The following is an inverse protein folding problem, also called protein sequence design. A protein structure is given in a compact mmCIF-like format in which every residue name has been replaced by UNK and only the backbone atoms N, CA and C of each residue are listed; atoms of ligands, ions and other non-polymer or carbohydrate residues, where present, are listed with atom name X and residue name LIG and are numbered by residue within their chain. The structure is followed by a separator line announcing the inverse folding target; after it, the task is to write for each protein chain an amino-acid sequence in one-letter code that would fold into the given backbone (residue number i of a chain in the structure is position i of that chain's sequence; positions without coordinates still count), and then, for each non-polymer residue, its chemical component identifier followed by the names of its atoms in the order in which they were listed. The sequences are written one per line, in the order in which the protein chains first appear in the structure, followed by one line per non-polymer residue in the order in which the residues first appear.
data_IF_112376823895
#
_entry.id   IF_112376823895
#
_cell.length_a   1.000
_cell.length_b   1.000
_cell.length_c   1.000
_cell.angle_alpha   90.00
_cell.angle_beta   90.00
_cell.angle_gamma   90.00
#
_symmetry.space_group_name_H-M   'P 1'
#
loop_
_entity.id
_entity.type
_entity.pdbx_description
1 polymer ?
#
# COMPACT_ATOMS: atom_id res chain seq x y z
N UNK A 1 25.82 -28.66 48.56
CA UNK A 1 26.50 -27.08 49.76
C UNK A 1 24.97 -26.69 50.06
N UNK A 2 24.79 -26.49 51.35
CA UNK A 2 23.79 -25.44 52.09
C UNK A 2 24.19 -24.62 52.57
N UNK A 3 23.34 -23.03 52.07
CA UNK A 3 23.71 -21.76 52.30
C UNK A 3 23.55 -21.47 53.29
N UNK A 4 24.63 -21.02 54.12
CA UNK A 4 24.36 -20.85 55.85
C UNK A 4 24.43 -19.16 55.62
N UNK A 5 23.97 -18.30 55.17
CA UNK A 5 23.53 -16.76 55.30
C UNK A 5 22.56 -16.49 55.83
N UNK A 6 22.93 -15.90 56.69
CA UNK A 6 22.13 -15.36 57.85
C UNK A 6 20.40 -14.37 56.82
N UNK A 7 19.48 -14.77 57.41
CA UNK A 7 18.49 -14.07 56.21
C UNK A 7 18.40 -12.47 56.42
N UNK A 8 18.71 -11.79 58.09
CA UNK A 8 18.52 -11.05 58.10
C UNK A 8 19.78 -10.18 57.58
N UNK A 9 20.85 -10.51 57.11
CA UNK A 9 21.78 -9.53 55.85
C UNK A 9 21.85 -9.36 55.08
N UNK A 10 20.75 -10.37 54.56
CA UNK A 10 19.86 -9.83 52.96
C UNK A 10 20.21 -8.11 52.74
N UNK A 11 20.97 -7.74 51.89
CA UNK A 11 21.07 -6.90 51.17
C UNK A 11 19.89 -6.60 50.21
N UNK A 12 18.54 -6.17 50.08
CA UNK A 12 17.93 -5.88 48.73
C UNK A 12 18.99 -5.29 47.87
N UNK A 13 19.30 -5.91 46.70
CA UNK A 13 19.62 -5.55 45.65
C UNK A 13 18.52 -5.30 44.40
N UNK A 14 18.83 -4.05 44.13
CA UNK A 14 17.84 -3.89 43.27
C UNK A 14 18.67 -4.55 41.96
N UNK A 15 17.32 -5.47 41.66
CA UNK A 15 18.40 -6.57 40.10
C UNK A 15 17.73 -5.41 38.65
N UNK A 16 17.52 -4.04 39.35
CA UNK A 16 17.03 -3.29 37.96
C UNK A 16 16.04 -3.54 36.95
N UNK A 17 14.47 -3.90 37.78
CA UNK A 17 13.58 -4.40 36.64
C UNK A 17 12.62 -3.43 35.97
N UNK A 18 13.32 -1.86 36.40
CA UNK A 18 12.17 -1.04 35.48
C UNK A 18 12.65 -0.99 33.94
N UNK A 19 12.51 -2.05 32.81
CA UNK A 19 12.57 -2.21 31.81
C UNK A 19 12.23 -1.54 30.71
N UNK A 20 13.68 -0.65 30.26
CA UNK A 20 12.68 0.67 29.17
C UNK A 20 12.73 0.49 28.10
N UNK A 21 11.29 -1.28 28.28
CA UNK A 21 10.05 -1.79 27.06
C UNK A 21 9.30 -1.14 26.79
N UNK A 22 8.68 0.02 28.07
CA UNK A 22 7.38 0.98 27.99
C UNK A 22 7.35 1.91 26.48
N UNK A 23 9.27 2.51 26.85
CA UNK A 23 9.69 3.58 25.48
C UNK A 23 9.56 2.73 24.41
N UNK A 24 10.39 1.48 24.23
CA UNK A 24 10.37 0.38 22.88
C UNK A 24 8.82 -0.15 22.96
N UNK A 25 7.90 -0.45 23.31
CA UNK A 25 6.85 -0.86 23.32
C UNK A 25 6.44 0.66 22.28
N UNK A 26 6.32 1.80 23.07
CA UNK A 26 5.81 3.05 22.17
C UNK A 26 6.26 3.49 20.96
N UNK A 27 7.76 2.86 20.97
CA UNK A 27 8.31 2.95 19.36
C UNK A 27 8.37 1.89 18.23
N UNK A 28 7.66 0.50 19.17
CA UNK A 28 7.51 0.07 17.83
C UNK A 28 5.88 0.03 17.25
N UNK A 29 4.91 0.52 18.18
CA UNK A 29 3.87 1.18 17.87
C UNK A 29 4.23 1.46 16.82
N UNK A 30 4.46 2.81 17.05
CA UNK A 30 4.68 4.07 16.49
C UNK A 30 5.32 3.75 14.58
N UNK A 31 6.69 3.04 14.73
CA UNK A 31 6.91 2.07 13.91
C UNK A 31 6.02 1.22 12.81
N UNK A 32 4.74 0.62 13.24
CA UNK A 32 3.74 -0.14 12.85
C UNK A 32 2.95 0.86 12.03
N UNK A 33 2.38 1.70 12.75
CA UNK A 33 1.49 2.97 12.59
C UNK A 33 2.13 3.63 11.10
N UNK A 34 3.41 3.90 11.25
CA UNK A 34 4.36 4.35 9.60
C UNK A 34 4.26 3.83 8.97
N UNK A 35 4.67 1.91 8.89
CA UNK A 35 4.61 1.22 8.11
C UNK A 35 3.21 1.30 7.40
N UNK A 36 1.68 1.20 8.00
CA UNK A 36 0.62 1.08 8.16
C UNK A 36 0.41 2.23 6.88
N UNK A 37 0.75 3.40 7.05
CA UNK A 37 0.10 4.38 6.66
C UNK A 37 1.06 4.62 5.50
N UNK A 38 1.95 4.03 5.18
CA UNK A 38 3.14 3.85 3.76
C UNK A 38 2.29 3.08 2.70
N UNK A 39 1.94 1.68 3.50
CA UNK A 39 1.03 0.69 2.43
C UNK A 39 -0.76 1.04 2.71
N UNK A 40 -0.97 1.69 2.86
CA UNK A 40 -2.50 2.41 2.33
C UNK A 40 -1.76 3.45 1.74
N UNK A 41 -0.87 4.55 1.49
CA UNK A 41 -0.63 5.35 0.60
C UNK A 41 -0.67 4.78 -0.60
N UNK A 42 0.67 3.69 -0.85
CA UNK A 42 0.74 2.91 -1.73
C UNK A 42 -0.53 2.30 -2.28
N UNK A 43 -1.23 1.59 -1.86
CA UNK A 43 -2.46 0.70 -2.35
C UNK A 43 -3.59 1.76 -2.66
N UNK A 44 -3.56 2.76 -2.33
CA UNK A 44 -4.62 4.27 -2.77
C UNK A 44 -3.45 4.64 -4.10
N UNK A 45 -2.81 4.40 -4.58
CA UNK A 45 -1.91 5.14 -5.59
C UNK A 45 -1.66 3.74 -6.81
N UNK A 46 -1.56 2.89 -6.41
CA UNK A 46 -1.92 1.70 -7.40
C UNK A 46 -3.20 1.63 -7.46
N UNK A 47 -4.01 1.70 -6.48
CA UNK A 47 -5.75 1.49 -6.85
C UNK A 47 -6.12 2.47 -8.30
N UNK A 48 -6.00 3.74 -7.83
CA UNK A 48 -5.80 4.93 -9.00
C UNK A 48 -4.95 4.52 -10.16
N UNK A 49 -3.42 4.44 -10.28
CA UNK A 49 -3.36 3.95 -11.26
C UNK A 49 -3.99 2.68 -11.95
N UNK A 50 -4.24 1.58 -11.59
CA UNK A 50 -5.43 0.55 -12.14
C UNK A 50 -6.52 1.26 -12.85
N UNK A 51 -6.80 2.06 -12.68
CA UNK A 51 -8.03 3.20 -13.07
C UNK A 51 -8.02 3.92 -14.13
N UNK A 52 -6.64 4.72 -13.74
CA UNK A 52 -6.23 4.93 -15.08
C UNK A 52 -5.77 4.16 -16.71
N UNK A 53 -5.47 3.29 -16.03
CA UNK A 53 -4.75 1.97 -17.27
C UNK A 53 -5.77 1.33 -17.93
N UNK A 54 -7.30 0.73 -17.16
CA UNK A 54 -8.17 -0.04 -17.47
C UNK A 54 -8.99 1.18 -18.76
N UNK A 55 -9.03 2.63 -18.29
CA UNK A 55 -9.56 3.52 -19.03
C UNK A 55 -8.66 3.54 -20.27
N UNK A 56 -7.42 4.04 -20.38
CA UNK A 56 -6.83 3.92 -21.77
C UNK A 56 -6.48 2.64 -22.40
N UNK A 57 -6.76 1.34 -21.54
CA UNK A 57 -6.46 0.01 -22.87
C UNK A 57 -7.66 -0.06 -23.29
N UNK A 58 -9.14 0.23 -22.80
CA UNK A 58 -10.42 1.03 -24.00
C UNK A 58 -10.50 1.64 -24.30
N UNK A 59 -9.92 2.34 -23.71
CA UNK A 59 -10.22 3.80 -25.19
C UNK A 59 -9.08 3.54 -26.53
N UNK A 60 -7.89 2.55 -26.17
CA UNK A 60 -7.28 2.10 -27.50
C UNK A 60 -8.38 0.90 -28.19
N UNK A 61 -8.54 0.50 -27.46
CA UNK A 61 -9.84 -0.54 -28.41
C UNK A 61 -10.91 0.15 -29.08
N UNK A 62 -11.21 1.03 -28.13
CA UNK A 62 -12.89 1.53 -28.69
C UNK A 62 -12.16 2.24 -30.21
N UNK A 63 -10.88 3.08 -30.56
CA UNK A 63 -10.33 4.16 -30.89
C UNK A 63 -10.20 3.29 -32.20
N UNK A 64 -9.56 2.01 -32.20
CA UNK A 64 -9.23 0.82 -33.26
C UNK A 64 -10.39 0.57 -33.53
N UNK A 65 -11.43 0.66 -33.11
CA UNK A 65 -12.90 -0.25 -33.99
C UNK A 65 -13.72 0.89 -34.19
N UNK A 66 -13.85 2.28 -33.56
CA UNK A 66 -14.20 3.36 -34.17
C UNK A 66 -13.64 3.26 -36.00
N UNK A 67 -12.02 3.56 -35.97
CA UNK A 67 -11.20 3.91 -37.17
C UNK A 67 -11.42 2.68 -38.23
N UNK A 68 -11.78 1.55 -37.89
CA UNK A 68 -11.84 0.23 -38.70
C UNK A 68 -13.49 0.23 -39.19
N UNK A 69 -14.31 1.13 -38.39
CA UNK A 69 -15.46 1.08 -38.48
C UNK A 69 -15.88 2.29 -39.61
N UNK A 70 -14.91 3.21 -39.49
CA UNK A 70 -14.95 4.62 -40.61
C UNK A 70 -14.39 4.44 -41.98
N UNK A 71 -12.80 3.23 -41.83
CA UNK A 71 -12.43 2.55 -43.21
C UNK A 71 -13.42 1.92 -44.44
N UNK A 72 -15.00 1.34 -43.18
CA UNK A 72 -15.58 0.41 -43.71
C UNK A 72 -16.83 1.19 -44.03
N UNK A 73 -16.75 2.22 -43.34
CA UNK A 73 -18.37 3.36 -43.94
C UNK A 73 -17.87 4.24 -45.42
N UNK A 74 -16.59 4.81 -45.39
CA UNK A 74 -15.73 4.93 -46.58
C UNK A 74 -16.01 4.21 -47.74
N UNK A 75 -15.70 2.90 -47.75
CA UNK A 75 -15.92 1.95 -48.53
C UNK A 75 -17.37 1.63 -49.18
N UNK A 76 -18.00 2.04 -48.31
CA UNK A 76 -19.68 1.63 -49.04
C UNK A 76 -19.85 2.76 -49.03
N UNK A 77 -19.92 3.94 -48.73
CA UNK A 77 -20.40 5.40 -48.90
C UNK A 77 -20.05 6.66 -49.65
N UNK A 78 -18.39 6.46 -49.29
CA UNK A 78 -17.43 7.73 -50.47
C UNK A 78 -17.20 8.48 -48.57
N UNK A 79 -16.33 9.23 -49.19
CA UNK A 79 -16.09 10.13 -48.25
C UNK A 79 -17.08 11.18 -48.32
N UNK A 80 -18.21 12.16 -49.01
CA UNK A 80 -19.08 12.71 -49.13
C UNK A 80 -20.08 12.77 -47.68
N UNK A 81 -19.83 12.10 -47.04
CA UNK A 81 -20.69 11.26 -45.86
C UNK A 81 -20.42 11.75 -44.16
N UNK A 82 -19.52 12.43 -44.54
CA UNK A 82 -18.41 12.69 -43.42
C UNK A 82 -19.09 13.55 -42.00
N UNK A 83 -19.68 14.30 -42.72
CA UNK A 83 -20.85 15.34 -41.75
C UNK A 83 -22.26 14.28 -40.20
N UNK A 84 -21.74 13.42 -40.13
CA UNK A 84 -22.08 13.35 -39.31
C UNK A 84 -21.49 12.65 -37.91
#
# INVERSE_FOLDING_TARGET
MFFTGDPSTRKRVDLGGRSSKERDRQKLLEQTRLERNRRLWLRQQNAAAVKIQKCFRGWKVADAERSTMRERFYGTYGQCCENV
#
